data_IF_708814565057
#
_entry.id   IF_708814565057
#
_cell.length_a   1.000
_cell.length_b   1.000
_cell.length_c   1.000
_cell.angle_alpha   90.00
_cell.angle_beta   90.00
_cell.angle_gamma   90.00
#
_symmetry.space_group_name_H-M   'P 1'
#
loop_
_entity.id
_entity.type
_entity.pdbx_description
1 polymer ?
#
# COMPACT_ATOMS: atom_id res chain seq x y z
N UNK A 1 -38.85 5.15 28.82
CA UNK A 1 -38.90 4.54 27.75
C UNK A 1 -37.47 5.93 27.24
N UNK A 2 -36.58 5.68 27.51
CA UNK A 2 -35.57 6.58 26.81
C UNK A 2 -35.38 6.15 25.30
N UNK A 3 -35.74 7.27 24.45
CA UNK A 3 -35.31 7.14 23.27
C UNK A 3 -34.18 7.28 23.02
N UNK A 4 -33.23 6.63 22.40
CA UNK A 4 -31.92 7.05 22.14
C UNK A 4 -32.02 7.38 20.87
N UNK A 5 -31.22 8.74 20.63
CA UNK A 5 -30.83 9.24 19.02
C UNK A 5 -29.73 8.81 18.78
N UNK A 6 -30.62 7.16 17.97
CA UNK A 6 -29.81 6.86 16.91
C UNK A 6 -29.02 7.71 16.16
N UNK A 7 -27.68 8.45 16.70
CA UNK A 7 -26.76 9.33 15.64
C UNK A 7 -26.64 8.40 14.69
N UNK A 8 -26.64 8.89 13.15
CA UNK A 8 -26.26 8.29 11.85
C UNK A 8 -24.57 8.95 11.81
N UNK A 9 -23.91 8.57 11.53
CA UNK A 9 -22.49 8.49 11.20
C UNK A 9 -22.35 8.22 9.69
N UNK A 10 -21.98 9.18 8.91
CA UNK A 10 -21.16 8.97 7.83
C UNK A 10 -20.06 8.44 7.72
N UNK A 11 -19.40 7.47 6.85
CA UNK A 11 -18.18 6.60 7.06
C UNK A 11 -17.91 7.29 5.29
N UNK A 12 -16.32 7.58 5.58
CA UNK A 12 -15.30 7.88 4.96
C UNK A 12 -14.19 7.05 4.84
N UNK A 13 -13.63 6.27 3.45
CA UNK A 13 -12.77 5.33 3.53
C UNK A 13 -11.52 5.98 2.40
N UNK A 14 -10.53 6.15 3.02
CA UNK A 14 -9.54 5.89 1.78
C UNK A 14 -8.91 4.63 2.20
N UNK A 15 -8.10 4.27 0.74
CA UNK A 15 -6.75 2.69 1.33
C UNK A 15 -5.70 3.13 0.65
N UNK A 16 -4.74 2.55 0.87
CA UNK A 16 -3.45 2.72 0.56
C UNK A 16 -3.18 1.44 0.55
N UNK A 17 -2.16 1.05 -0.72
CA UNK A 17 -2.04 -0.43 -0.94
C UNK A 17 -0.73 -0.47 -1.55
N UNK A 18 0.34 -0.91 -0.82
CA UNK A 18 1.84 -1.27 -0.74
C UNK A 18 1.69 -2.59 -1.65
N UNK A 19 2.17 -2.63 -3.18
CA UNK A 19 2.52 -3.65 -3.63
C UNK A 19 3.64 -4.22 -4.25
N UNK A 20 4.40 -5.32 -3.95
CA UNK A 20 5.59 -5.88 -4.68
C UNK A 20 5.43 -5.93 -6.20
N UNK A 21 6.14 -5.35 -6.93
CA UNK A 21 6.55 -5.67 -8.20
C UNK A 21 6.95 -7.42 -8.56
N UNK A 22 6.76 -7.42 -9.49
CA UNK A 22 7.06 -8.97 -9.72
C UNK A 22 8.31 -9.17 -10.81
N UNK A 23 9.30 -8.60 -10.33
CA UNK A 23 10.57 -8.40 -10.87
C UNK A 23 12.07 -9.48 -10.09
N UNK A 24 13.15 -9.81 -11.07
CA UNK A 24 13.93 -10.56 -10.64
C UNK A 24 15.40 -9.93 -9.57
N UNK A 25 14.96 -8.76 -9.47
CA UNK A 25 16.33 -7.90 -8.74
C UNK A 25 15.16 -7.10 -7.73
N UNK A 26 15.97 -6.06 -7.18
CA UNK A 26 15.87 -5.39 -6.39
C UNK A 26 15.29 -3.88 -6.92
N UNK A 27 15.32 -2.48 -6.26
CA UNK A 27 14.56 -1.53 -6.78
C UNK A 27 15.94 -0.70 -7.06
N UNK A 28 16.70 -1.07 -6.53
CA UNK A 28 17.94 0.24 -7.15
C UNK A 28 19.37 -0.78 -6.97
N UNK A 29 19.55 -2.08 -6.69
CA UNK A 29 20.19 -2.88 -7.24
C UNK A 29 20.35 -4.23 -8.07
N UNK A 30 21.24 -5.12 -7.91
CA UNK A 30 21.06 -6.44 -9.13
C UNK A 30 21.03 -7.71 -7.97
N UNK A 31 20.89 -7.28 -6.73
CA UNK A 31 20.66 -8.48 -5.51
C UNK A 31 18.75 -8.86 -6.24
N UNK A 32 18.64 -10.41 -5.30
CA UNK A 32 17.96 -11.18 -6.30
C UNK A 32 16.45 -10.84 -5.76
N UNK A 33 15.31 -10.73 -5.85
CA UNK A 33 13.85 -10.52 -5.09
C UNK A 33 13.31 -12.87 -5.01
N UNK A 34 13.73 -13.05 -4.06
CA UNK A 34 13.35 -14.21 -3.61
C UNK A 34 12.48 -14.65 -2.31
N UNK A 35 11.60 -15.42 -2.27
CA UNK A 35 10.57 -15.42 -0.92
C UNK A 35 11.21 -16.77 -0.60
N UNK A 36 11.72 -16.73 0.50
CA UNK A 36 11.78 -18.34 1.57
C UNK A 36 13.33 -18.29 1.59
N UNK A 37 14.35 -17.94 1.21
CA UNK A 37 15.14 -17.84 1.00
C UNK A 37 15.95 -17.80 2.80
N UNK A 38 17.15 -18.11 3.01
CA UNK A 38 18.14 -18.12 4.04
C UNK A 38 18.18 -16.86 4.27
N UNK A 39 17.85 -16.11 5.40
CA UNK A 39 17.89 -14.69 6.20
C UNK A 39 19.58 -14.33 5.39
N UNK A 40 19.02 -12.62 4.94
CA UNK A 40 20.35 -11.93 4.65
C UNK A 40 21.03 -12.93 3.46
N UNK A 41 20.41 -13.37 2.64
CA UNK A 41 21.43 -14.32 1.72
C UNK A 41 20.46 -13.62 0.42
N UNK A 42 19.86 -12.87 0.18
CA UNK A 42 19.31 -11.66 -1.30
C UNK A 42 19.77 -10.26 -0.64
N UNK A 43 20.77 -9.88 -0.58
CA UNK A 43 21.64 -8.44 -0.07
C UNK A 43 22.67 -8.21 -0.85
N UNK A 44 22.63 -6.96 -1.43
CA UNK A 44 23.65 -6.04 -1.67
C UNK A 44 24.40 -5.02 -0.67
N UNK A 45 25.50 -4.39 -0.97
CA UNK A 45 26.31 -3.54 -0.14
C UNK A 45 25.05 -2.33 -0.67
N UNK A 46 24.38 -1.80 -1.46
CA UNK A 46 23.61 -1.05 -1.91
C UNK A 46 22.32 -1.02 -0.81
N UNK A 47 21.87 -2.44 -0.71
CA UNK A 47 20.59 -2.29 -0.22
C UNK A 47 20.64 -2.23 1.79
N UNK A 48 22.26 -3.02 2.06
CA UNK A 48 22.36 -2.44 2.89
C UNK A 48 23.10 -0.93 3.45
N UNK A 49 23.06 -0.13 2.38
CA UNK A 49 23.68 1.19 2.85
C UNK A 49 25.09 1.83 2.78
N UNK A 50 25.75 1.03 2.36
CA UNK A 50 27.45 0.80 2.56
C UNK A 50 27.37 1.97 1.81
N UNK A 51 28.45 3.08 3.02
CA UNK A 51 29.34 4.19 2.65
C UNK A 51 29.55 4.29 0.75
N UNK A 52 29.72 4.76 -0.45
CA UNK A 52 29.89 4.90 -1.54
C UNK A 52 29.02 4.11 -2.42
N UNK A 53 28.38 3.34 -1.74
CA UNK A 53 27.13 2.74 -2.61
C UNK A 53 26.25 3.83 -3.57
N UNK A 54 26.11 3.74 -4.97
CA UNK A 54 24.57 4.41 -5.80
C UNK A 54 23.80 3.65 -6.20
N UNK A 55 22.14 4.13 -6.06
CA UNK A 55 21.31 2.91 -6.21
C UNK A 55 21.31 3.22 -8.30
N UNK A 56 21.25 2.40 -8.30
CA UNK A 56 20.78 2.09 -9.95
C UNK A 56 19.10 1.73 -10.27
N UNK A 57 18.62 2.24 -10.69
CA UNK A 57 16.91 2.55 -10.74
C UNK A 57 16.69 0.91 -11.88
N UNK A 58 16.20 -0.28 -11.34
CA UNK A 58 15.25 -1.34 -12.43
C UNK A 58 14.50 -0.86 -13.13
N UNK A 59 14.93 -0.82 -14.57
CA UNK A 59 13.99 -0.38 -16.17
C UNK A 59 13.02 -1.47 -15.49
N UNK A 60 12.60 -2.79 -15.53
CA UNK A 60 11.47 -3.53 -15.25
C UNK A 60 11.07 -3.12 -14.43
N UNK A 61 10.66 -2.84 -12.96
CA UNK A 61 10.03 -2.15 -11.90
C UNK A 61 9.26 -0.57 -12.22
N UNK A 62 10.23 -0.27 -12.69
CA UNK A 62 9.12 1.24 -13.70
C UNK A 62 8.32 0.65 -15.06
N UNK A 63 8.86 -0.16 -15.73
CA UNK A 63 8.03 -0.59 -16.93
C UNK A 63 6.62 -1.06 -16.14
N UNK A 64 6.56 -2.24 -15.17
CA UNK A 64 5.33 -2.58 -14.56
C UNK A 64 4.83 -1.25 -13.95
N UNK A 65 5.12 -0.96 -13.53
CA UNK A 65 4.65 0.44 -12.42
C UNK A 65 3.65 1.32 -13.70
N UNK A 66 4.65 1.33 -14.50
CA UNK A 66 3.96 2.21 -16.32
C UNK A 66 2.45 1.75 -16.29
N UNK A 67 2.51 -0.11 -15.90
CA UNK A 67 1.54 -0.44 -16.90
C UNK A 67 0.59 -0.73 -15.57
N UNK A 68 0.62 -0.72 -14.40
CA UNK A 68 -0.24 -0.36 -13.66
C UNK A 68 -1.21 0.86 -13.78
N UNK A 69 -0.19 1.76 -13.35
CA UNK A 69 -0.63 3.55 -13.66
C UNK A 69 -1.52 3.38 -15.19
N UNK A 70 -1.25 2.54 -16.18
CA UNK A 70 -1.87 3.10 -17.30
C UNK A 70 -3.60 1.95 -17.16
N UNK A 71 -2.93 1.06 -16.78
CA UNK A 71 -4.31 -0.24 -16.90
C UNK A 71 -5.45 0.34 -15.59
N UNK A 72 -5.06 1.49 -14.68
CA UNK A 72 -6.05 2.67 -13.20
C UNK A 72 -6.20 3.79 -14.17
N UNK A 73 -5.75 3.97 -15.57
CA UNK A 73 -6.19 5.22 -15.92
C UNK A 73 -5.52 6.42 -15.75
N UNK A 74 -4.38 6.19 -15.43
CA UNK A 74 -3.19 7.45 -14.21
C UNK A 74 -2.90 8.27 -15.74
N UNK A 75 -2.80 9.26 -15.15
CA UNK A 75 -1.41 10.61 -16.02
C UNK A 75 -0.42 10.40 -15.64
N UNK A 76 0.51 10.03 -16.52
CA UNK A 76 1.91 9.53 -16.22
C UNK A 76 2.67 10.50 -16.11
N UNK A 77 3.49 10.38 -15.23
CA UNK A 77 4.67 11.14 -14.88
C UNK A 77 5.58 10.86 -16.34
N UNK A 78 6.34 12.07 -17.26
CA UNK A 78 7.20 12.01 -18.13
C UNK A 78 8.49 11.56 -17.67
N UNK A 79 8.89 12.31 -16.54
CA UNK A 79 10.23 12.59 -16.01
C UNK A 79 10.56 11.58 -14.63
N UNK A 80 10.90 10.45 -14.77
CA UNK A 80 10.86 9.29 -13.38
C UNK A 80 12.11 10.16 -12.34
N UNK A 81 11.47 10.51 -11.08
CA UNK A 81 12.06 11.29 -10.10
C UNK A 81 12.35 10.23 -9.01
N UNK A 82 12.75 10.59 -7.72
CA UNK A 82 13.23 10.02 -6.64
C UNK A 82 13.07 11.05 -5.21
N UNK A 83 12.78 10.71 -4.32
CA UNK A 83 13.06 11.67 -2.96
C UNK A 83 13.33 10.70 -2.04
N UNK A 84 14.01 11.35 -1.20
CA UNK A 84 14.37 10.42 0.24
C UNK A 84 13.14 10.82 1.50
N UNK A 85 12.63 9.44 1.41
CA UNK A 85 12.14 10.11 3.25
C UNK A 85 12.87 9.56 4.24
N UNK A 86 13.38 10.54 4.79
CA UNK A 86 14.34 10.15 5.89
C UNK A 86 13.51 9.40 7.15
N UNK A 87 13.97 8.23 8.00
CA UNK A 87 13.45 7.99 9.15
C UNK A 87 13.49 7.10 9.62
N UNK A 88 14.53 7.16 10.64
CA UNK A 88 15.53 6.13 11.69
C UNK A 88 14.61 4.82 12.11
N UNK A 89 15.03 3.33 11.26
CA UNK A 89 14.10 2.73 12.43
C UNK A 89 14.86 1.32 11.68
N UNK A 90 15.50 0.17 12.72
CA UNK A 90 16.35 -1.15 12.51
C UNK A 90 16.05 -1.60 11.08
N UNK A 91 14.42 -1.52 10.52
CA UNK A 91 14.43 -2.51 8.82
C UNK A 91 15.11 -1.28 7.63
N UNK A 92 15.43 -0.93 8.43
CA UNK A 92 15.62 0.88 6.99
C UNK A 92 17.38 0.94 7.06
N UNK A 93 18.45 0.26 6.49
CA UNK A 93 19.27 0.19 6.73
C UNK A 93 20.17 1.49 6.72
N UNK A 94 19.73 2.03 5.22
CA UNK A 94 20.08 3.53 5.25
C UNK A 94 19.77 4.57 5.57
N UNK A 95 18.88 4.45 6.31
CA UNK A 95 18.23 5.79 7.44
C UNK A 95 17.14 6.33 6.91
N UNK A 96 17.02 5.93 4.98
CA UNK A 96 15.92 6.81 5.02
C UNK A 96 15.50 5.56 3.38
N UNK A 97 14.53 5.93 3.36
CA UNK A 97 13.58 5.24 2.13
C UNK A 97 13.72 5.70 0.70
N UNK A 98 14.03 5.25 -0.29
CA UNK A 98 14.20 6.15 -1.41
C UNK A 98 12.23 5.70 -2.13
N UNK A 99 11.86 6.81 -2.80
CA UNK A 99 9.92 7.34 -2.83
C UNK A 99 10.16 8.11 -3.78
N UNK A 100 8.85 8.27 -4.27
CA UNK A 100 8.31 9.28 -5.08
C UNK A 100 7.21 10.30 -4.26
N UNK A 101 7.54 10.98 -3.77
CA UNK A 101 6.91 12.33 -2.66
C UNK A 101 6.06 13.19 -3.88
N UNK A 102 7.19 13.61 -4.56
CA UNK A 102 6.94 15.26 -5.07
C UNK A 102 6.04 14.76 -6.52
N UNK A 103 6.80 13.82 -7.19
CA UNK A 103 6.86 12.83 -8.46
C UNK A 103 6.24 11.66 -8.60
N UNK A 104 5.21 11.55 -8.17
CA UNK A 104 4.81 9.86 -8.48
C UNK A 104 4.31 9.37 -10.29
N UNK A 105 4.57 8.03 -10.27
CA UNK A 105 4.74 7.90 -11.55
C UNK A 105 3.50 8.22 -12.12
N UNK A 106 2.08 7.65 -11.42
CA UNK A 106 0.85 8.04 -11.86
C UNK A 106 0.01 8.91 -10.50
N UNK A 107 -0.79 9.64 -11.37
CA UNK A 107 -1.63 10.73 -10.64
C UNK A 107 -3.12 10.34 -11.19
N UNK A 108 -4.19 10.82 -10.92
CA UNK A 108 -5.59 11.23 -11.35
C UNK A 108 -6.21 10.13 -11.88
N UNK A 109 -5.68 8.97 -11.25
CA UNK A 109 -6.61 7.69 -11.96
C UNK A 109 -7.80 7.39 -11.21
N UNK A 110 -7.99 5.87 -11.92
CA UNK A 110 -9.39 5.59 -11.26
C UNK A 110 -9.65 4.02 -11.44
N UNK A 111 -10.53 3.34 -10.66
CA UNK A 111 -11.12 1.62 -10.65
C UNK A 111 -12.44 1.82 -10.91
N UNK A 112 -13.55 1.04 -11.53
CA UNK A 112 -14.40 0.73 -11.38
C UNK A 112 -14.56 -0.58 -10.71
N UNK A 113 -15.47 -0.55 -9.70
CA UNK A 113 -15.92 -1.47 -8.88
C UNK A 113 -17.59 -1.67 -8.88
N UNK A 114 -17.97 -2.48 -8.43
CA UNK A 114 -19.43 -3.33 -8.94
C UNK A 114 -19.57 -4.00 -7.36
N UNK A 115 -20.72 -3.49 -6.67
CA UNK A 115 -21.09 -3.86 -5.55
C UNK A 115 -22.25 -3.87 -6.16
N UNK A 116 -23.25 -5.26 -5.07
CA UNK A 116 -24.63 -5.55 -5.13
C UNK A 116 -25.29 -5.03 -6.86
N UNK A 117 -24.35 -5.01 -8.09
CA UNK A 117 -24.55 -4.96 -9.34
C UNK A 117 -24.76 -2.88 -9.84
N UNK A 118 -24.26 -2.21 -8.55
CA UNK A 118 -24.08 -1.03 -9.16
C UNK A 118 -22.39 -0.90 -8.97
N UNK A 119 -22.04 -0.39 -10.08
CA UNK A 119 -21.44 0.37 -10.79
C UNK A 119 -21.00 1.80 -10.61
N UNK A 120 -19.35 1.56 -9.35
CA UNK A 120 -18.68 2.64 -8.91
C UNK A 120 -17.73 3.70 -9.17
N UNK A 121 -16.97 4.41 -9.34
CA UNK A 121 -15.63 4.87 -9.85
C UNK A 121 -15.22 4.95 -8.60
N UNK A 122 -13.95 4.28 -8.14
CA UNK A 122 -12.97 4.91 -6.94
C UNK A 122 -12.36 5.57 -7.80
N UNK A 123 -11.66 6.90 -7.26
CA UNK A 123 -10.63 7.65 -7.42
C UNK A 123 -9.25 7.20 -6.78
N UNK A 124 -8.54 7.77 -8.27
CA UNK A 124 -7.07 6.85 -7.48
C UNK A 124 -6.36 8.65 -7.39
N UNK A 125 -5.88 8.69 -6.20
CA UNK A 125 -4.81 10.47 -6.59
C UNK A 125 -3.62 10.14 -6.57
N UNK A 126 -2.72 9.11 -6.82
CA UNK A 126 -1.80 9.13 -6.76
C UNK A 126 -1.09 7.31 -6.87
N UNK A 127 -0.14 6.72 -7.40
CA UNK A 127 1.04 5.75 -7.57
C UNK A 127 2.37 6.07 -7.69
N UNK A 128 3.07 5.60 -6.45
CA UNK A 128 4.37 5.81 -7.04
C UNK A 128 5.41 4.90 -6.33
N UNK A 129 6.58 4.50 -7.12
CA UNK A 129 7.10 4.13 -6.84
C UNK A 129 7.97 3.97 -5.11
N UNK A 130 8.64 2.83 -4.79
CA UNK A 130 9.77 2.96 -3.58
C UNK A 130 10.03 1.60 -3.15
N UNK A 131 10.71 1.50 -2.66
CA UNK A 131 11.76 0.60 -2.22
C UNK A 131 11.01 -0.08 -0.62
N UNK A 132 10.48 -1.59 -0.16
CA UNK A 132 10.46 -2.16 0.85
C UNK A 132 11.70 -2.10 2.10
N UNK A 133 11.14 -2.27 2.75
CA UNK A 133 11.60 -2.38 4.09
C UNK A 133 12.18 -3.87 4.29
N UNK A 134 13.25 -4.14 5.56
CA UNK A 134 13.33 -5.60 6.17
C UNK A 134 12.51 -6.04 6.98
N UNK A 135 12.74 -7.28 6.84
CA UNK A 135 11.49 -8.23 7.87
C UNK A 135 12.03 -8.03 9.49
N UNK A 136 11.60 -7.81 9.91
CA UNK A 136 11.75 -8.00 11.63
C UNK A 136 11.09 -9.08 12.44
N UNK A 137 11.76 -9.57 13.47
CA UNK A 137 11.43 -11.00 14.57
C UNK A 137 11.58 -10.19 15.57
N UNK A 138 10.18 -10.19 16.59
CA UNK A 138 10.52 -10.17 18.21
C UNK A 138 10.16 -11.30 18.40
N UNK A 139 11.37 -11.51 19.70
CA UNK A 139 11.43 -12.69 20.05
C UNK A 139 12.00 -12.83 21.35
N UNK A 140 11.79 -13.27 22.46
CA UNK A 140 12.06 -12.78 24.07
C UNK A 140 13.77 -12.84 24.12
N UNK A 141 14.60 -13.39 23.06
CA UNK A 141 15.89 -13.03 23.59
C UNK A 141 16.40 -11.74 22.51
N UNK A 142 15.62 -11.07 21.97
CA UNK A 142 15.85 -9.70 21.33
C UNK A 142 15.30 -9.68 19.62
N UNK A 143 15.75 -8.82 19.06
CA UNK A 143 15.00 -8.62 17.86
C UNK A 143 16.06 -8.57 16.42
N UNK A 144 15.44 -9.68 15.80
CA UNK A 144 16.32 -10.48 14.55
C UNK A 144 15.77 -9.60 13.08
N UNK A 145 16.98 -9.33 12.15
CA UNK A 145 16.56 -8.35 11.03
C UNK A 145 16.57 -9.31 9.97
N UNK A 146 15.76 -10.19 9.23
CA UNK A 146 16.07 -10.32 7.54
C UNK A 146 16.22 -8.92 6.77
N UNK A 147 17.01 -8.78 6.32
CA UNK A 147 17.08 -7.58 5.49
C UNK A 147 16.88 -8.43 2.79
N UNK A 148 16.44 -9.26 3.67
CA UNK A 148 16.25 -10.04 2.48
C UNK A 148 15.08 -9.38 1.50
N UNK A 149 14.28 -9.05 2.19
CA UNK A 149 12.73 -7.62 1.13
C UNK A 149 13.34 -6.59 1.62
N UNK A 150 14.55 -5.96 2.17
CA UNK A 150 14.72 -4.62 1.80
C UNK A 150 15.46 -4.50 0.59
N UNK A 151 14.46 -3.26 0.10
CA UNK A 151 15.06 -3.00 -1.37
C UNK A 151 14.14 -4.07 -2.56
N UNK A 152 13.73 -4.64 -2.30
CA UNK A 152 12.27 -5.38 -3.09
C UNK A 152 11.12 -3.63 -3.75
N UNK A 153 11.40 -3.76 -4.90
CA UNK A 153 10.11 -2.72 -5.77
C UNK A 153 8.69 -3.01 -5.19
N UNK A 154 8.25 -1.70 -4.94
CA UNK A 154 7.51 -1.76 -4.61
C UNK A 154 6.48 -0.55 -5.43
N UNK A 155 5.17 -0.31 -5.42
CA UNK A 155 4.10 0.62 -6.00
C UNK A 155 3.00 0.78 -4.45
N UNK A 156 2.90 1.87 -4.10
CA UNK A 156 2.13 1.95 -3.17
C UNK A 156 0.74 2.70 -4.21
N UNK A 157 -0.35 2.60 -4.28
CA UNK A 157 -1.36 2.91 -4.56
C UNK A 157 -2.68 3.53 -3.77
N UNK A 158 -2.26 5.06 -3.27
CA UNK A 158 -3.23 5.83 -2.55
C UNK A 158 -4.86 6.16 -3.46
N UNK A 159 -5.71 5.73 -2.81
CA UNK A 159 -7.23 6.45 -3.17
C UNK A 159 -7.70 7.44 -2.96
N UNK A 160 -8.30 8.12 -3.46
CA UNK A 160 -9.49 9.58 -2.80
C UNK A 160 -10.52 8.70 -1.95
N UNK A 161 -10.45 9.67 -0.70
CA UNK A 161 -11.77 8.77 0.29
C UNK A 161 -13.11 8.74 -0.40
N UNK A 162 -13.11 7.71 -1.61
CA UNK A 162 -14.94 7.99 -2.41
C UNK A 162 -15.64 6.62 -1.90
N UNK A 163 -14.71 5.78 -1.07
CA UNK A 163 -15.60 4.71 -0.36
C UNK A 163 -16.36 5.22 0.74
N UNK A 164 -17.71 4.56 1.31
CA UNK A 164 -18.76 4.70 2.19
C UNK A 164 -19.09 3.30 2.81
N UNK A 165 -18.32 2.00 2.07
CA UNK A 165 -18.88 0.97 2.91
C UNK A 165 -17.97 -0.10 3.34
N UNK A 166 -18.08 -1.07 3.45
CA UNK A 166 -17.04 -2.31 3.75
C UNK A 166 -17.37 -3.15 2.75
N UNK A 167 -18.25 -3.07 2.29
CA UNK A 167 -18.33 -3.72 0.95
C UNK A 167 -17.80 -2.96 -0.30
N UNK A 168 -17.54 -1.39 -0.35
CA UNK A 168 -17.54 -1.08 -1.51
C UNK A 168 -15.27 -1.03 -1.39
N UNK A 169 -15.54 -0.99 0.15
CA UNK A 169 -13.58 -1.27 0.60
C UNK A 169 -13.15 -2.48 0.03
N UNK A 170 -13.56 -3.70 0.31
CA UNK A 170 -13.48 -4.89 -0.28
C UNK A 170 -13.52 -5.03 -1.62
N UNK A 171 -14.23 -4.26 -2.55
CA UNK A 171 -14.59 -4.87 -3.65
C UNK A 171 -13.64 -3.92 -4.83
N UNK A 172 -13.18 -2.83 -4.14
CA UNK A 172 -12.09 -1.89 -4.28
C UNK A 172 -10.83 -2.73 -4.35
N UNK A 173 -10.33 -3.00 -3.20
CA UNK A 173 -9.42 -4.22 -3.09
C UNK A 173 -9.28 -5.44 -3.89
N UNK A 174 -10.33 -6.06 -4.10
CA UNK A 174 -10.68 -7.29 -4.93
C UNK A 174 -10.05 -6.95 -6.19
N UNK A 175 -10.49 -6.02 -6.53
CA UNK A 175 -10.39 -5.01 -8.37
C UNK A 175 -9.25 -4.78 -8.51
N UNK A 176 -7.88 -4.42 -7.93
CA UNK A 176 -6.81 -3.95 -7.69
C UNK A 176 -6.08 -5.25 -7.94
N UNK A 177 -6.40 -6.01 -6.83
CA UNK A 177 -5.93 -7.22 -6.49
C UNK A 177 -5.54 -8.20 -8.46
N UNK A 178 -7.43 -7.86 -8.49
CA UNK A 178 -7.04 -8.91 -9.81
C UNK A 178 -6.82 -8.16 -11.12
N UNK A 179 -6.58 -7.08 -11.56
CA UNK A 179 -5.65 -6.11 -12.31
C UNK A 179 -4.57 -6.33 -12.36
N UNK A 180 -3.75 -6.31 -11.05
CA UNK A 180 -2.22 -6.43 -10.69
C UNK A 180 -1.62 -7.82 -10.83
N UNK A 181 -2.64 -8.79 -10.78
CA UNK A 181 -2.61 -10.08 -11.39
C UNK A 181 -2.41 -10.49 -12.42
N UNK A 182 -3.64 -10.17 -13.26
CA UNK A 182 -4.27 -10.27 -14.89
C UNK A 182 -2.91 -10.00 -15.39
N UNK A 183 -2.74 -8.50 -15.36
CA UNK A 183 -1.05 -7.63 -16.11
C UNK A 183 0.02 -8.25 -16.00
N UNK A 184 0.26 -9.42 -14.68
CA UNK A 184 1.18 -9.80 -14.18
C UNK A 184 2.32 -8.63 -13.98
N UNK A 185 1.78 -7.40 -12.83
CA UNK A 185 2.40 -6.72 -12.53
C UNK A 185 2.92 -7.12 -11.01
N UNK A 186 2.04 -8.47 -10.03
CA UNK A 186 3.06 -8.67 -9.20
C UNK A 186 1.57 -9.86 -8.84
N UNK A 187 2.24 -10.73 -8.14
CA UNK A 187 1.66 -12.35 -7.69
C UNK A 187 0.72 -11.85 -6.55
N UNK A 188 0.45 -10.83 -6.02
CA UNK A 188 -0.84 -10.10 -4.87
C UNK A 188 -1.05 -11.08 -4.00
N UNK A 189 -0.22 -11.77 -3.47
CA UNK A 189 -0.50 -12.68 -2.43
C UNK A 189 -0.51 -11.94 -1.14
N UNK A 190 -1.38 -11.89 -0.43
CA UNK A 190 -1.99 -11.02 0.86
C UNK A 190 -1.10 -11.30 1.79
N UNK A 191 -1.28 -12.88 1.77
CA UNK A 191 -0.94 -14.00 3.17
C UNK A 191 0.55 -13.49 3.12
N UNK A 192 1.23 -14.16 1.96
CA UNK A 192 2.84 -13.90 1.79
C UNK A 192 3.47 -12.20 2.02
N UNK A 193 2.70 -11.08 2.32
CA UNK A 193 3.45 -9.99 2.42
C UNK A 193 3.71 -9.04 1.15
N UNK A 194 3.32 -9.43 -0.38
CA UNK A 194 3.57 -9.27 -1.53
C UNK A 194 2.05 -8.15 -2.03
N UNK A 195 1.54 -8.33 -0.75
CA UNK A 195 0.01 -7.13 -1.35
C UNK A 195 -0.56 -6.86 0.55
N UNK A 196 0.19 -5.40 0.30
CA UNK A 196 -0.62 -5.08 1.99
C UNK A 196 -1.54 -3.88 1.62
N UNK A 197 -2.58 -4.03 2.54
CA UNK A 197 -3.84 -3.02 2.64
C UNK A 197 -3.48 -1.98 4.51
N UNK A 198 -3.26 -0.52 4.15
CA UNK A 198 -3.64 0.33 5.31
C UNK A 198 -5.50 1.04 4.94
N UNK A 199 -5.53 1.15 5.91
CA UNK A 199 -6.94 1.83 5.41
C UNK A 199 -7.22 3.05 6.21
N UNK A 200 -8.16 3.69 5.96
CA UNK A 200 -8.03 5.20 6.64
C UNK A 200 -9.71 5.52 6.53
N UNK A 201 -10.56 5.44 7.87
CA UNK A 201 -11.65 5.53 8.07
C UNK A 201 -11.96 7.15 9.15
N UNK A 202 -12.71 7.74 8.50
CA UNK A 202 -12.98 9.07 9.57
C UNK A 202 -14.61 8.58 9.02
N UNK A 203 -15.00 9.23 10.44
CA UNK A 203 -16.71 9.50 10.36
C UNK A 203 -17.15 10.42 11.03
N UNK A 204 -18.30 11.26 10.27
CA UNK A 204 -18.35 12.35 10.90
C UNK A 204 -20.06 12.66 10.60
N UNK A 205 -20.74 13.62 11.08
CA UNK A 205 -22.23 13.90 11.94
C UNK A 205 -22.50 14.13 10.32
N UNK A 206 -21.76 14.83 9.86
CA UNK A 206 -22.38 15.84 8.45
C UNK A 206 -21.60 14.95 6.88
N UNK A 207 -21.79 14.73 5.79
CA UNK A 207 -21.70 13.84 4.91
C UNK A 207 -20.75 14.63 4.26
N UNK A 208 -20.44 16.23 4.34
CA UNK A 208 -19.80 17.08 3.57
C UNK A 208 -18.40 16.76 4.30
N UNK A 209 -18.74 16.52 5.77
CA UNK A 209 -17.31 17.07 6.56
C UNK A 209 -16.35 15.58 6.92
N UNK A 210 -14.98 15.88 6.81
CA UNK A 210 -14.04 14.55 7.08
C UNK A 210 -14.20 14.77 9.31
N UNK A 211 -14.91 13.81 9.62
CA UNK A 211 -14.28 13.53 11.20
C UNK A 211 -13.04 13.20 11.28
N UNK A 212 -12.52 12.78 12.24
CA UNK A 212 -11.33 12.49 13.39
C UNK A 212 -10.86 11.56 12.29
N UNK A 213 -9.35 11.15 11.07
CA UNK A 213 -9.51 9.95 10.56
C UNK A 213 -8.32 8.99 11.50
N UNK A 214 -8.83 7.28 11.69
CA UNK A 214 -8.55 6.57 11.89
C UNK A 214 -7.71 5.55 10.78
N UNK A 215 -6.75 4.82 11.55
CA UNK A 215 -6.03 3.98 10.56
C UNK A 215 -5.35 2.61 10.60
N UNK A 216 -5.92 1.99 9.94
CA UNK A 216 -5.58 0.62 10.53
C UNK A 216 -4.86 -0.27 9.44
N UNK A 217 -3.61 -0.31 9.69
CA UNK A 217 -2.13 -0.67 9.01
C UNK A 217 -2.28 -2.14 9.08
N UNK A 218 -1.33 -3.03 7.66
CA UNK A 218 -1.04 -4.22 7.66
C UNK A 218 -2.26 -5.34 7.48
N UNK A 219 -3.24 -4.84 6.43
CA UNK A 219 -3.83 -5.48 6.78
C UNK A 219 -3.88 -6.87 5.55
N UNK A 220 -3.63 -8.35 6.14
CA UNK A 220 -3.31 -9.05 5.04
C UNK A 220 -4.41 -9.86 4.50
N UNK A 221 -5.75 -9.57 4.73
CA UNK A 221 -6.70 -9.93 3.81
C UNK A 221 -7.72 -8.90 3.58
N UNK A 222 -8.82 -9.60 2.04
CA UNK A 222 -9.78 -8.60 2.03
C UNK A 222 -10.86 -8.66 3.05
N UNK A 223 -10.95 -10.27 3.74
CA UNK A 223 -11.89 -10.52 4.79
C UNK A 223 -11.64 -9.61 6.21
N UNK A 224 -10.44 -9.03 6.02
CA UNK A 224 -9.84 -8.31 7.54
C UNK A 224 -9.90 -6.67 7.07
N UNK A 225 -9.95 -6.10 5.64
CA UNK A 225 -10.24 -5.37 5.23
C UNK A 225 -12.10 -5.34 5.64
N UNK A 226 -12.72 -5.84 5.30
CA UNK A 226 -14.15 -5.34 5.46
C UNK A 226 -14.43 -6.16 6.88
N UNK A 227 -13.92 -6.08 7.83
CA UNK A 227 -14.10 -6.63 9.30
C UNK A 227 -13.64 -4.89 10.21
N UNK A 228 -12.33 -4.82 9.25
CA UNK A 228 -11.69 -3.45 9.92
C UNK A 228 -13.18 -2.43 9.91
N UNK A 229 -13.06 -2.00 8.64
CA UNK A 229 -14.32 -0.94 8.88
C UNK A 229 -15.88 -1.33 9.83
N UNK A 230 -16.13 -2.32 9.38
CA UNK A 230 -17.64 -2.76 9.95
C UNK A 230 -17.22 -2.62 11.50
N UNK A 231 -15.74 -3.05 12.16
CA UNK A 231 -16.03 -2.85 13.59
C UNK A 231 -15.60 -1.51 13.70
N UNK A 232 -14.61 -0.69 12.83
CA UNK A 232 -14.69 1.00 13.40
C UNK A 232 -16.09 1.35 13.41
N UNK A 233 -16.72 1.46 12.48
CA UNK A 233 -18.23 2.41 12.54
C UNK A 233 -18.98 1.68 13.21
N UNK A 234 -18.89 0.24 13.62
CA UNK A 234 -19.71 -0.01 15.02
C UNK A 234 -19.43 0.77 16.07
N UNK A 235 -18.13 0.89 16.81
CA UNK A 235 -17.71 1.00 18.08
C UNK A 235 -17.85 2.38 17.87
N UNK A 236 -18.03 3.32 16.84
CA UNK A 236 -19.12 4.92 16.89
C UNK A 236 -20.01 5.50 16.99
N UNK A 237 -21.04 4.25 16.76
CA UNK A 237 -22.21 4.03 17.68
C UNK A 237 -21.86 3.95 18.77
N UNK A 238 -21.38 2.81 20.00
CA UNK A 238 -21.29 2.55 20.76
C UNK A 238 -20.67 3.89 21.64
N UNK A 239 -20.08 4.26 21.70
CA UNK A 239 -19.32 5.28 21.98
C UNK A 239 -19.63 6.83 22.24
N UNK A 240 -20.72 7.63 21.76
CA UNK A 240 -21.93 8.43 22.06
C UNK A 240 -22.75 8.87 22.52
#
# INVERSE_FOLDING_TARGET
>A
MFGGIVMNYFVTIGIEIHCELKTNTKMFSGAPVRFGEIANTCTSVVDLGHPGCLPCVNKEAVALAIKACTAMHCDLETLVRFDRKNYYYSDLPKGFQITQQFHPIGTNGYVEIDVDGEKKQIRIERIHMEEDTAKQFHKDTGTYIDFNRAGTPLIEIVSKPDMHSAKEAAAYVETLRKNLLYLNVSDVKMEEGSMRCDVNISLSKDKDTLGTKTEIKNLNSIANVQKAVSYTHLRAHETS
#
